data_IF_795983566012
#
_entry.id   IF_795983566012
#
_cell.length_a   1.000
_cell.length_b   1.000
_cell.length_c   1.000
_cell.angle_alpha   90.00
_cell.angle_beta   90.00
_cell.angle_gamma   90.00
#
_symmetry.space_group_name_H-M   'P 1'
#
loop_
_entity.id
_entity.type
_entity.pdbx_description
1 polymer ?
#
# COMPACT_ATOMS: atom_id res chain seq x y z
N UNK A 1 8.57 5.02 9.10
CA UNK A 1 9.23 4.88 10.49
C UNK A 1 10.25 5.30 10.94
N UNK A 2 11.15 5.38 10.08
CA UNK A 2 12.24 6.07 10.69
C UNK A 2 12.60 7.39 11.24
N UNK A 3 11.73 8.28 10.39
CA UNK A 3 11.62 9.47 11.39
C UNK A 3 11.27 9.83 12.65
N UNK A 4 10.23 8.93 12.97
CA UNK A 4 9.48 8.94 14.43
C UNK A 4 10.71 8.05 14.99
N UNK A 5 12.18 7.29 15.01
CA UNK A 5 12.38 6.88 15.82
C UNK A 5 13.93 8.14 15.55
N UNK A 6 13.80 9.06 14.79
CA UNK A 6 14.93 9.75 14.49
C UNK A 6 14.32 11.35 15.58
N UNK A 7 13.13 11.21 16.08
CA UNK A 7 12.85 12.44 16.50
C UNK A 7 12.00 11.98 18.12
N UNK A 8 11.88 10.96 18.07
CA UNK A 8 11.63 10.28 20.01
C UNK A 8 11.88 10.87 20.96
N UNK A 9 13.31 11.71 20.86
CA UNK A 9 13.01 12.68 22.07
C UNK A 9 13.12 13.95 21.79
N UNK A 10 12.55 14.29 20.96
CA UNK A 10 11.81 15.65 20.48
C UNK A 10 10.29 15.81 21.19
N UNK A 11 10.33 17.05 22.58
CA UNK A 11 9.11 16.71 22.86
C UNK A 11 7.40 17.01 22.40
N UNK A 12 7.30 17.80 20.87
CA UNK A 12 6.55 17.70 20.25
C UNK A 12 5.90 16.14 19.66
N UNK A 13 6.65 15.69 19.77
CA UNK A 13 6.35 14.01 18.83
C UNK A 13 5.80 13.30 20.04
N UNK A 14 5.91 13.47 21.39
CA UNK A 14 5.62 12.76 22.73
C UNK A 14 4.45 12.64 22.92
N UNK A 15 3.59 13.74 22.55
CA UNK A 15 2.11 14.45 23.23
C UNK A 15 1.50 14.05 21.78
N UNK A 16 0.83 12.99 21.91
CA UNK A 16 -0.32 12.24 21.41
C UNK A 16 -0.24 10.69 21.85
N UNK A 17 -0.70 10.65 23.17
CA UNK A 17 -1.51 9.36 23.47
C UNK A 17 -2.87 9.65 23.79
N UNK A 18 -3.38 10.69 24.14
CA UNK A 18 -4.71 10.82 24.76
C UNK A 18 -5.67 11.48 23.55
N UNK A 19 -4.85 11.76 22.21
CA UNK A 19 -6.44 12.09 21.37
C UNK A 19 -6.08 11.08 20.35
N UNK A 20 -7.48 10.19 21.26
CA UNK A 20 -8.53 9.94 20.27
C UNK A 20 -8.55 8.91 19.11
N UNK A 21 -6.55 8.86 18.26
CA UNK A 21 -6.47 8.37 17.30
C UNK A 21 -7.05 6.34 17.69
N UNK A 22 -8.63 6.01 17.87
CA UNK A 22 -9.06 4.64 17.40
C UNK A 22 -8.98 4.51 16.22
N UNK A 23 -7.88 3.39 16.18
CA UNK A 23 -8.24 2.50 14.34
C UNK A 23 -7.07 2.48 14.12
N UNK A 24 -6.42 1.74 12.81
CA UNK A 24 -5.21 1.13 12.04
C UNK A 24 -4.27 2.19 12.36
N UNK A 25 -4.73 3.49 12.32
CA UNK A 25 -3.24 3.70 11.96
C UNK A 25 -2.86 3.87 12.99
N UNK A 26 -2.80 4.04 14.67
CA UNK A 26 -2.53 4.34 15.86
C UNK A 26 -1.71 3.03 15.99
N UNK A 27 -2.09 1.69 15.16
CA UNK A 27 -1.42 0.12 15.10
C UNK A 27 -0.45 0.28 14.56
N UNK A 28 -0.42 1.14 12.98
CA UNK A 28 0.55 0.96 12.15
C UNK A 28 2.00 2.13 12.48
N UNK A 29 1.36 2.98 13.24
CA UNK A 29 2.77 3.95 13.86
C UNK A 29 3.62 3.54 15.40
N UNK A 30 2.48 2.82 16.01
CA UNK A 30 3.00 2.51 17.62
C UNK A 30 4.04 1.43 17.74
N UNK A 31 4.65 0.83 16.62
CA UNK A 31 5.41 0.25 16.50
C UNK A 31 7.47 0.58 15.36
N UNK A 32 8.06 1.44 16.33
CA UNK A 32 9.31 1.67 15.61
C UNK A 32 10.27 1.21 16.20
N UNK A 33 11.58 1.23 15.65
CA UNK A 33 12.77 0.46 16.04
C UNK A 33 13.46 2.01 16.52
N UNK A 34 14.04 1.96 18.25
CA UNK A 34 14.98 3.01 18.65
C UNK A 34 16.11 3.36 17.95
N UNK A 35 16.58 4.38 17.83
CA UNK A 35 18.18 4.76 17.10
C UNK A 35 18.51 5.15 18.71
N UNK A 36 20.26 4.72 18.05
CA UNK A 36 21.19 4.79 19.55
C UNK A 36 21.22 6.02 19.28
N UNK A 37 20.79 6.41 20.97
CA UNK A 37 21.48 8.10 21.52
C UNK A 37 21.91 9.18 20.47
N UNK A 38 23.32 8.55 20.43
CA UNK A 38 24.18 8.97 20.28
C UNK A 38 24.32 9.08 18.04
N UNK A 39 23.27 9.18 17.56
CA UNK A 39 22.99 9.04 16.31
C UNK A 39 23.24 10.78 15.95
N UNK A 40 24.34 10.90 15.13
CA UNK A 40 23.61 12.54 14.30
C UNK A 40 22.43 12.43 13.12
N UNK A 41 21.83 13.61 13.58
CA UNK A 41 20.63 14.19 13.07
C UNK A 41 20.97 15.71 12.64
N UNK A 42 20.97 15.42 11.42
CA UNK A 42 21.35 16.71 10.37
C UNK A 42 20.58 17.27 9.61
N UNK A 43 19.67 18.25 9.48
CA UNK A 43 18.78 18.93 8.55
C UNK A 43 19.95 20.15 7.59
N UNK A 44 19.59 19.54 6.12
CA UNK A 44 19.99 20.36 5.52
C UNK A 44 19.34 21.00 4.37
N UNK A 45 19.31 21.87 3.21
CA UNK A 45 18.83 22.88 2.57
C UNK A 45 19.31 21.41 1.62
N UNK A 46 18.19 21.70 0.62
CA UNK A 46 18.94 20.87 -1.19
C UNK A 46 19.69 20.81 -1.96
N UNK A 47 20.98 21.86 -1.85
CA UNK A 47 21.91 22.17 -2.28
C UNK A 47 23.12 21.63 -0.93
N UNK A 48 22.77 21.26 0.06
CA UNK A 48 23.91 20.29 1.02
C UNK A 48 24.24 21.23 1.80
N UNK A 49 23.44 22.66 2.39
CA UNK A 49 23.88 23.65 3.53
C UNK A 49 23.05 22.95 4.58
N UNK A 50 23.58 22.96 5.81
CA UNK A 50 23.76 22.19 6.87
C UNK A 50 22.76 23.90 7.49
N UNK A 51 21.17 22.97 8.34
CA UNK A 51 20.87 24.01 9.13
C UNK A 51 21.05 23.87 10.37
N UNK A 52 21.40 22.57 10.66
CA UNK A 52 21.71 22.56 11.68
C UNK A 52 22.13 20.78 12.79
N UNK A 53 22.93 20.33 13.01
CA UNK A 53 23.37 19.58 13.44
C UNK A 53 22.91 18.93 15.04
N UNK A 54 22.51 18.06 15.37
CA UNK A 54 22.57 17.57 17.09
C UNK A 54 22.68 15.90 17.21
N UNK A 55 22.72 15.34 17.92
CA UNK A 55 22.19 14.11 18.58
C UNK A 55 21.04 14.04 18.54
N UNK A 56 20.58 12.61 18.07
CA UNK A 56 19.30 12.44 18.67
C UNK A 56 18.43 12.66 20.24
N UNK A 57 19.04 12.25 20.85
CA UNK A 57 19.03 12.53 22.48
C UNK A 57 18.93 13.81 22.45
N UNK A 58 19.62 14.96 22.21
CA UNK A 58 20.00 16.25 22.51
C UNK A 58 18.26 17.14 22.16
N UNK A 59 17.58 16.63 21.44
CA UNK A 59 16.43 16.79 20.55
C UNK A 59 15.64 17.87 22.08
N UNK A 60 15.63 16.85 23.25
CA UNK A 60 14.75 17.28 24.18
C UNK A 60 15.58 18.74 24.30
N UNK A 61 16.63 18.89 24.55
CA UNK A 61 17.17 20.47 24.93
C UNK A 61 16.19 20.86 23.90
N UNK A 62 16.08 22.20 25.52
CA UNK A 62 15.61 23.60 24.63
C UNK A 62 16.14 24.53 23.60
N UNK A 63 17.19 24.41 23.64
CA UNK A 63 17.51 25.41 22.30
C UNK A 63 17.35 24.53 21.28
N UNK A 64 17.59 23.17 21.20
CA UNK A 64 17.80 22.13 19.93
C UNK A 64 16.33 21.75 19.36
N UNK A 65 15.46 21.58 20.72
CA UNK A 65 13.78 21.66 20.27
C UNK A 65 13.12 22.91 19.85
N UNK A 66 14.07 24.03 20.18
CA UNK A 66 13.53 25.31 19.30
C UNK A 66 13.79 25.61 17.91
N UNK A 67 15.36 24.78 17.53
CA UNK A 67 15.84 25.08 16.39
C UNK A 67 14.72 24.26 15.63
N UNK A 68 14.36 23.05 16.24
CA UNK A 68 14.06 21.81 15.45
C UNK A 68 12.19 22.44 14.93
N UNK A 69 12.01 22.94 16.24
CA UNK A 69 10.30 23.92 15.54
C UNK A 69 10.54 24.56 14.91
N UNK A 70 11.26 25.17 14.39
CA UNK A 70 12.07 26.55 13.52
C UNK A 70 12.33 26.41 11.81
N UNK A 71 12.61 24.85 11.72
CA UNK A 71 13.79 24.19 10.43
C UNK A 71 12.74 23.05 10.41
N UNK A 72 12.65 21.91 10.96
CA UNK A 72 11.74 20.54 10.58
C UNK A 72 10.89 20.89 9.28
N UNK A 73 10.77 20.13 8.34
CA UNK A 73 9.90 20.63 7.08
C UNK A 73 8.55 20.29 7.35
N UNK A 74 7.56 20.67 6.66
CA UNK A 74 5.94 20.22 7.50
C UNK A 74 5.44 18.91 6.92
N UNK A 75 6.03 17.80 5.99
CA UNK A 75 6.21 16.94 5.73
C UNK A 75 7.10 15.95 6.88
N UNK A 76 7.76 15.98 7.41
CA UNK A 76 8.36 15.56 8.72
C UNK A 76 7.53 15.70 10.03
N UNK A 77 7.03 16.60 10.24
CA UNK A 77 5.62 16.97 11.29
C UNK A 77 4.45 16.26 11.20
N UNK A 78 3.91 16.28 9.71
CA UNK A 78 3.00 15.30 9.70
C UNK A 78 3.31 13.95 9.89
N UNK A 79 4.46 13.81 9.78
CA UNK A 79 4.69 11.86 10.03
C UNK A 79 4.90 11.85 11.51
N UNK A 80 5.54 12.42 12.09
CA UNK A 80 6.13 12.20 13.31
C UNK A 80 5.17 12.96 14.52
N UNK A 81 4.29 14.21 14.69
CA UNK A 81 3.61 14.62 15.38
C UNK A 81 1.83 14.61 15.03
N UNK A 82 1.89 14.44 13.82
CA UNK A 82 0.42 14.43 13.26
C UNK A 82 -0.23 12.58 12.73
N UNK A 83 1.04 11.82 12.97
CA UNK A 83 0.30 10.59 12.83
C UNK A 83 0.07 10.26 11.05
N UNK A 84 0.32 11.59 10.26
CA UNK A 84 -0.15 10.90 8.81
C UNK A 84 0.92 9.53 7.98
N UNK A 85 0.12 8.56 8.18
CA UNK A 85 0.89 7.44 6.79
C UNK A 85 0.87 8.05 5.99
N UNK A 86 1.95 7.67 5.05
CA UNK A 86 2.24 8.24 3.31
C UNK A 86 1.40 7.18 2.92
N UNK A 87 0.90 8.68 1.93
CA UNK A 87 0.24 7.74 0.39
C UNK A 87 0.45 7.17 -0.13
N UNK A 88 -0.32 5.80 -0.62
CA UNK A 88 0.18 4.35 -1.09
C UNK A 88 -0.07 5.32 -2.67
N UNK A 89 0.93 4.68 -3.27
CA UNK A 89 1.20 4.93 -4.78
C UNK A 89 0.51 4.31 -5.55
N UNK A 90 -0.87 4.24 -5.63
CA UNK A 90 -1.61 3.75 -7.05
C UNK A 90 -1.11 3.24 -8.06
N UNK A 91 -1.41 2.28 -8.93
CA UNK A 91 -0.65 1.71 -9.99
C UNK A 91 -1.77 1.21 -11.11
N UNK A 92 -2.05 2.12 -11.99
CA UNK A 92 -2.61 0.96 -12.71
C UNK A 92 -2.22 -0.06 -13.66
N UNK A 93 -3.27 -0.93 -14.02
CA UNK A 93 -3.29 -2.34 -14.57
C UNK A 93 -4.34 -2.76 -15.73
N UNK A 94 -4.19 -3.87 -16.20
CA UNK A 94 -5.21 -4.29 -17.13
C UNK A 94 -5.51 -5.76 -17.02
N UNK A 95 -6.74 -6.33 -16.42
CA UNK A 95 -6.96 -7.76 -16.30
C UNK A 95 -8.03 -8.09 -17.79
N UNK A 96 -7.50 -9.42 -17.77
CA UNK A 96 -7.80 -10.21 -19.56
C UNK A 96 -7.58 -11.06 -18.95
N UNK A 97 -9.18 -11.92 -19.84
CA UNK A 97 -8.99 -13.51 -19.93
C UNK A 97 -7.62 -14.36 -20.42
N UNK A 98 -6.99 -15.56 -19.80
CA UNK A 98 -5.87 -15.55 -20.67
C UNK A 98 -6.54 -15.92 -22.29
N UNK A 99 -5.77 -15.94 -23.03
CA UNK A 99 -5.54 -16.15 -24.76
C UNK A 99 -6.20 -17.86 -24.47
N UNK A 100 -6.04 -18.69 -24.09
CA UNK A 100 -6.03 -20.08 -24.19
C UNK A 100 -7.09 -20.15 -23.29
N UNK A 101 -7.82 -19.64 -22.88
CA UNK A 101 -9.75 -19.60 -22.63
C UNK A 101 -10.62 -19.52 -23.77
N UNK A 102 -10.21 -18.69 -24.87
CA UNK A 102 -10.69 -18.99 -26.43
C UNK A 102 -12.12 -17.64 -26.13
N UNK A 103 -12.51 -17.00 -24.62
CA UNK A 103 -13.46 -16.47 -24.31
C UNK A 103 -13.20 -15.04 -25.51
N UNK A 104 -14.20 -14.67 -26.02
CA UNK A 104 -14.59 -13.43 -27.06
C UNK A 104 -13.93 -12.04 -25.66
N UNK A 105 -12.66 -11.05 -25.55
CA UNK A 105 -12.33 -10.53 -24.75
C UNK A 105 -13.41 -9.77 -24.12
N UNK A 106 -13.94 -9.50 -22.81
CA UNK A 106 -14.56 -9.11 -22.07
C UNK A 106 -14.18 -7.06 -22.39
N UNK A 107 -14.60 -6.00 -21.88
CA UNK A 107 -14.23 -5.00 -21.97
C UNK A 107 -13.21 -4.85 -21.69
N UNK A 108 -12.17 -4.05 -21.68
CA UNK A 108 -10.77 -4.03 -21.33
C UNK A 108 -10.52 -3.00 -20.25
N UNK A 109 -11.02 -3.34 -18.96
CA UNK A 109 -11.50 -2.77 -17.69
C UNK A 109 -9.65 -2.22 -17.41
N UNK A 110 -9.72 -1.00 -17.31
CA UNK A 110 -8.65 -0.11 -16.24
C UNK A 110 -8.44 -0.04 -15.22
N UNK A 111 -8.37 -1.22 -14.16
CA UNK A 111 -8.09 -1.11 -12.92
C UNK A 111 -6.90 -0.29 -12.20
N UNK A 112 -6.99 0.13 -11.01
CA UNK A 112 -6.06 0.89 -10.11
C UNK A 112 -6.13 0.36 -8.77
N UNK A 113 -4.52 -0.09 -8.63
CA UNK A 113 -4.65 -0.47 -6.77
C UNK A 113 -3.71 0.10 -6.20
N UNK A 114 -3.26 0.32 -4.86
CA UNK A 114 -1.66 0.28 -3.97
C UNK A 114 -1.15 -0.92 -4.92
N UNK A 115 0.22 -0.39 -5.32
CA UNK A 115 1.76 -1.26 -5.81
C UNK A 115 1.82 -2.52 -4.76
N UNK A 116 1.03 -2.21 -3.34
CA UNK A 116 1.78 -3.48 -2.34
C UNK A 116 0.37 -4.61 -2.42
N UNK A 117 -0.15 -3.95 -3.33
CA UNK A 117 -1.67 -5.13 -3.87
C UNK A 117 -1.06 -6.43 -3.88
N UNK A 118 -1.36 -7.20 -3.41
CA UNK A 118 -0.73 -8.83 -3.36
C UNK A 118 -1.47 -9.53 -4.92
N UNK A 119 -0.65 -10.86 -5.64
CA UNK A 119 -1.18 -10.97 -6.77
C UNK A 119 -2.79 -12.17 -6.21
N UNK A 120 -2.82 -12.64 -4.92
CA UNK A 120 -3.90 -13.33 -4.62
C UNK A 120 -4.91 -12.62 -4.20
N UNK A 121 -4.91 -10.89 -3.97
CA UNK A 121 -5.72 -10.57 -3.95
C UNK A 121 -6.87 -10.09 -5.18
N UNK A 122 -6.04 -9.87 -6.71
CA UNK A 122 -6.09 -9.82 -7.71
C UNK A 122 -6.87 -11.05 -8.48
N UNK A 123 -6.83 -12.58 -7.53
CA UNK A 123 -6.94 -13.64 -7.79
C UNK A 123 -8.47 -14.02 -7.31
N UNK A 124 -8.78 -13.65 -6.00
CA UNK A 124 -10.18 -12.51 -5.10
C UNK A 124 -10.77 -12.15 -6.12
N UNK A 125 -10.66 -11.51 -6.56
CA UNK A 125 -11.38 -10.01 -7.06
C UNK A 125 -11.62 -11.08 -9.00
N UNK A 126 -11.10 -11.44 -9.31
CA UNK A 126 -11.58 -11.98 -10.53
C UNK A 126 -12.75 -13.00 -9.99
N UNK A 127 -12.54 -13.97 -9.49
CA UNK A 127 -13.38 -15.25 -8.92
C UNK A 127 -14.29 -14.25 -8.64
N UNK A 128 -14.24 -13.40 -7.78
CA UNK A 128 -15.89 -12.76 -6.86
C UNK A 128 -16.65 -11.54 -8.52
N UNK A 129 -15.67 -11.47 -8.57
CA UNK A 129 -16.38 -10.32 -10.06
C UNK A 129 -16.45 -10.64 -11.06
N UNK A 130 -15.57 -11.12 -12.03
CA UNK A 130 -15.57 -11.96 -12.97
C UNK A 130 -15.69 -13.18 -13.56
N UNK A 131 -15.59 -13.74 -12.46
CA UNK A 131 -16.29 -15.22 -12.93
C UNK A 131 -17.73 -15.59 -12.64
N UNK A 132 -17.95 -15.42 -10.80
CA UNK A 132 -19.13 -15.29 -10.27
C UNK A 132 -20.32 -14.44 -10.92
N UNK A 133 -19.69 -13.14 -11.63
CA UNK A 133 -20.92 -12.36 -12.02
C UNK A 133 -21.60 -12.56 -13.44
N UNK A 134 -20.40 -13.94 -14.20
CA UNK A 134 -20.99 -14.28 -15.10
C UNK A 134 -22.18 -15.40 -15.25
N UNK A 135 -21.95 -15.87 -13.95
CA UNK A 135 -23.07 -17.09 -13.49
C UNK A 135 -24.44 -16.61 -12.81
N UNK A 136 -24.36 -15.48 -12.59
CA UNK A 136 -25.42 -14.31 -12.13
C UNK A 136 -26.18 -13.60 -13.16
N UNK A 137 -25.59 -13.14 -14.25
CA UNK A 137 -26.52 -12.39 -15.32
C UNK A 137 -27.59 -13.02 -16.28
N UNK A 138 -28.13 -13.96 -15.79
CA UNK A 138 -29.29 -14.18 -16.26
C UNK A 138 -30.32 -13.68 -14.76
N UNK A 139 -29.90 -12.82 -14.23
CA UNK A 139 -31.05 -12.22 -13.50
C UNK A 139 -30.66 -10.19 -13.29
N UNK A 140 -31.30 -9.52 -14.06
CA UNK A 140 -31.78 -7.93 -13.93
C UNK A 140 -30.79 -7.42 -13.05
N UNK A 141 -30.23 -6.19 -13.72
CA UNK A 141 -29.93 -4.73 -13.89
C UNK A 141 -29.90 -4.23 -12.51
N UNK A 142 -28.60 -3.42 -12.12
CA UNK A 142 -28.38 -1.81 -11.74
C UNK A 142 -26.79 -1.48 -11.22
N UNK A 143 -26.53 -0.72 -11.37
CA UNK A 143 -25.52 -0.09 -10.94
C UNK A 143 -25.83 1.20 -9.76
N UNK A 144 -25.28 0.62 -8.67
CA UNK A 144 -25.26 2.21 -7.76
C UNK A 144 -25.07 1.05 -5.98
N UNK A 145 -24.40 2.04 -5.96
CA UNK A 145 -23.67 1.80 -4.06
C UNK A 145 -22.93 1.14 -3.64
N UNK A 146 -21.53 1.50 -3.27
CA UNK A 146 -20.84 0.68 -2.52
C UNK A 146 -21.31 0.51 -0.91
N UNK A 147 -20.89 -0.64 -0.45
CA UNK A 147 -21.14 -0.78 1.07
C UNK A 147 -20.35 -2.91 1.19
N UNK A 148 -18.92 -1.79 1.85
CA UNK A 148 -17.67 -2.12 2.08
C UNK A 148 -18.50 -3.49 3.49
N UNK A 149 -19.40 -4.06 3.70
CA UNK A 149 -19.71 -4.68 4.63
C UNK A 149 -20.53 -6.22 4.67
N UNK A 150 -20.69 -6.50 3.46
CA UNK A 150 -21.44 -8.01 3.08
C UNK A 150 -21.45 -8.50 1.70
N UNK A 151 -19.98 -9.57 2.10
CA UNK A 151 -19.56 -10.51 1.27
C UNK A 151 -18.78 -11.62 1.88
N UNK A 152 -19.83 -12.17 3.17
CA UNK A 152 -19.50 -12.93 3.63
C UNK A 152 -20.32 -14.49 3.39
N UNK A 153 -20.93 -14.59 1.88
CA UNK A 153 -21.90 -15.58 1.68
C UNK A 153 -21.22 -16.48 0.06
N UNK A 154 -20.35 -16.99 0.15
CA UNK A 154 -20.28 -18.50 -1.10
C UNK A 154 -18.99 -19.53 -0.65
N UNK A 155 -19.43 -20.43 0.37
CA UNK A 155 -18.28 -21.13 1.08
C UNK A 155 -17.71 -21.88 0.40
N UNK A 156 -16.60 -21.01 -0.18
CA UNK A 156 -14.92 -21.57 -0.70
C UNK A 156 -14.36 -20.53 0.00
N UNK A 157 -13.57 -20.94 0.77
CA UNK A 157 -12.25 -19.92 1.57
C UNK A 157 -11.86 -19.28 0.69
N UNK A 158 -11.89 -17.73 0.95
CA UNK A 158 -11.17 -17.05 -0.16
C UNK A 158 -9.48 -18.11 0.12
N UNK A 159 -8.96 -18.48 1.10
CA UNK A 159 -7.66 -18.98 1.07
C UNK A 159 -7.62 -20.04 0.03
N UNK A 160 -8.56 -21.14 -0.75
CA UNK A 160 -8.35 -21.61 -1.84
C UNK A 160 -8.64 -21.31 -3.61
N UNK A 161 -8.84 -19.92 -3.16
CA UNK A 161 -8.71 -19.38 -4.50
C UNK A 161 -7.66 -19.40 -5.58
N UNK A 162 -6.32 -18.90 -5.40
CA UNK A 162 -5.31 -19.55 -6.04
C UNK A 162 -5.24 -20.93 -6.26
N UNK A 163 -5.67 -21.77 -5.88
CA UNK A 163 -5.84 -23.44 -6.13
C UNK A 163 -6.84 -23.61 -7.40
N UNK A 164 -7.39 -22.42 -7.57
CA UNK A 164 -8.45 -22.47 -9.25
C UNK A 164 -8.04 -21.65 -10.00
N UNK A 165 -7.63 -20.40 -9.69
CA UNK A 165 -7.21 -19.25 -10.38
C UNK A 165 -5.55 -19.22 -10.39
N UNK A 166 -5.55 -19.58 -11.88
CA UNK A 166 -4.04 -18.32 -11.62
C UNK A 166 -3.85 -16.89 -12.82
N UNK A 167 -3.07 -16.30 -12.59
CA UNK A 167 -2.03 -15.04 -12.75
C UNK A 167 -1.22 -15.13 -13.99
N UNK A 168 -0.74 -14.58 -14.96
CA UNK A 168 0.16 -14.38 -15.62
C UNK A 168 0.04 -13.06 -16.23
N UNK A 169 1.59 -12.87 -16.27
CA UNK A 169 2.20 -11.46 -16.87
C UNK A 169 3.24 -11.63 -18.20
N UNK A 170 3.11 -11.29 -19.19
CA UNK A 170 4.51 -12.13 -20.21
C UNK A 170 4.68 -13.32 -20.44
N UNK A 171 3.36 -14.46 -20.32
CA UNK A 171 3.53 -15.46 -20.23
C UNK A 171 4.07 -16.22 -19.29
N UNK A 172 4.57 -15.61 -17.89
CA UNK A 172 4.86 -15.69 -17.04
C UNK A 172 3.92 -16.22 -15.81
N UNK A 173 3.57 -17.61 -15.66
CA UNK A 173 2.76 -17.27 -14.32
C UNK A 173 3.19 -17.03 -13.16
N UNK A 174 2.30 -16.12 -12.67
CA UNK A 174 2.62 -15.39 -11.31
C UNK A 174 2.59 -16.09 -9.45
N UNK A 175 3.49 -16.11 -8.79
CA UNK A 175 2.77 -16.65 -7.45
C UNK A 175 1.98 -15.41 -6.49
N UNK A 176 1.58 -16.04 -5.94
CA UNK A 176 0.09 -15.12 -4.99
C UNK A 176 0.50 -14.55 -4.45
N UNK A 177 1.94 -14.67 -3.51
CA UNK A 177 2.71 -13.84 -2.68
C UNK A 177 3.59 -12.53 -3.16
N UNK A 178 3.47 -12.73 -4.22
CA UNK A 178 4.32 -11.50 -5.08
C UNK A 178 3.01 -10.33 -4.94
N UNK A 179 3.91 -8.69 -5.32
CA UNK A 179 2.95 -8.17 -5.16
C UNK A 179 3.05 -7.05 -6.26
N UNK A 180 1.93 -6.23 -7.02
CA UNK A 180 1.80 -5.72 -7.83
C UNK A 180 3.23 -5.16 -8.51
N UNK A 181 4.03 -4.49 -7.93
CA UNK A 181 4.84 -3.56 -8.07
C UNK A 181 6.62 -4.95 -8.29
N UNK A 182 6.67 -5.79 -7.56
CA UNK A 182 7.48 -6.66 -7.75
C UNK A 182 6.63 -7.56 -9.31
N UNK A 183 5.79 -7.64 -9.76
CA UNK A 183 5.19 -8.05 -10.41
C UNK A 183 5.51 -7.06 -12.27
N UNK A 184 5.57 -5.87 -11.54
CA UNK A 184 6.16 -4.71 -12.68
C UNK A 184 7.22 -4.75 -12.43
N UNK A 185 8.38 -4.37 -11.79
CA UNK A 185 9.20 -4.31 -12.15
C UNK A 185 10.25 -5.60 -12.77
N UNK A 186 10.22 -7.07 -12.20
CA UNK A 186 10.77 -8.16 -12.65
C UNK A 186 9.92 -9.03 -13.53
N UNK A 187 9.05 -9.03 -14.19
CA UNK A 187 8.30 -9.70 -14.89
C UNK A 187 7.87 -8.83 -16.27
N UNK A 188 6.70 -7.56 -16.05
CA UNK A 188 6.23 -6.92 -17.00
C UNK A 188 7.78 -5.88 -18.30
N UNK A 189 8.73 -5.46 -17.20
CA UNK A 189 9.66 -4.82 -17.92
C UNK A 189 9.34 -3.97 -19.35
N UNK A 190 8.38 -3.64 -19.12
CA UNK A 190 8.05 -2.91 -20.44
C UNK A 190 7.12 -1.54 -19.37
N UNK A 191 7.22 -0.23 -20.56
CA UNK A 191 6.79 1.39 -20.29
C UNK A 191 5.04 0.56 -20.13
N UNK A 192 4.45 1.44 -19.50
CA UNK A 192 2.93 1.75 -19.47
C UNK A 192 2.38 1.14 -18.20
N UNK A 193 1.22 0.67 -18.29
CA UNK A 193 0.34 0.11 -17.13
C UNK A 193 0.66 -1.94 -17.21
N UNK A 194 0.61 -2.27 -16.62
CA UNK A 194 0.65 -3.41 -16.01
C UNK A 194 -0.51 -4.00 -16.84
N UNK A 195 -0.42 -5.79 -17.64
CA UNK A 195 -0.83 -6.41 -18.42
C UNK A 195 -1.24 -7.81 -17.61
N UNK A 196 -2.74 -7.92 -16.95
CA UNK A 196 -2.56 -9.26 -16.25
C UNK A 196 -3.29 -10.04 -16.78
N UNK A 197 -3.50 -11.38 -16.94
CA UNK A 197 -4.21 -12.64 -17.90
C UNK A 197 -4.57 -13.68 -16.84
N UNK A 198 -5.76 -14.03 -16.92
CA UNK A 198 -6.42 -14.60 -15.58
C UNK A 198 -6.66 -16.29 -16.08
N UNK A 199 -6.38 -17.22 -15.51
CA UNK A 199 -6.87 -18.36 -16.46
C UNK A 199 -7.27 -19.44 -15.18
N UNK A 200 -9.29 -19.66 -14.86
CA UNK A 200 -9.42 -20.44 -14.43
C UNK A 200 -9.25 -22.08 -15.01
N UNK A 201 -8.97 -22.86 -13.71
CA UNK A 201 -8.01 -23.99 -13.91
C UNK A 201 -9.65 -24.85 -13.78
N UNK A 202 -9.53 -25.88 -14.81
CA UNK A 202 -11.05 -26.86 -14.45
C UNK A 202 -10.44 -27.93 -13.52
#
# INVERSE_FOLDING_TARGET
MLLRSLFEWWPHCALTINDGAEGDTAIATAHYIPIPAHTPLILCESNGRPLFRLLVKDAANETESQLLSDFVPPWVTDVVERRQLPKFTKMPFFLLPHPSLNVKAPKKDRLSATEMLQVRKVMEHVYEKVLNANEGNNALSSPGQGNEAQLMSSGLSLGAVHTKLELYCNDQKLEPDMDLRTVKHFVWKQGGDLLLYYKALK
#
